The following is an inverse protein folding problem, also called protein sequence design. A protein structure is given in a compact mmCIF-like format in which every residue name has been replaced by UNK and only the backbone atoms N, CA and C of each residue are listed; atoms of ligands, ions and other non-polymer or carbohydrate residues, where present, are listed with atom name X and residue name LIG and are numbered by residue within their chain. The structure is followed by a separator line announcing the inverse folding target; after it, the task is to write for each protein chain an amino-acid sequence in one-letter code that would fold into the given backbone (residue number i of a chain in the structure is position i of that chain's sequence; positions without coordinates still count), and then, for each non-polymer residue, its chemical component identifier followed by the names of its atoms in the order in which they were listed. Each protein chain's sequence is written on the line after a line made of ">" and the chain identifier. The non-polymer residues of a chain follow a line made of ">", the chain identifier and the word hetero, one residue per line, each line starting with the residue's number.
data_IF_554359254592
#
_entry.id   IF_554359254592
#
_cell.length_a   1.000
_cell.length_b   1.000
_cell.length_c   1.000
_cell.angle_alpha   90.00
_cell.angle_beta   90.00
_cell.angle_gamma   90.00
#
_symmetry.space_group_name_H-M   'P 1'
#
loop_
_entity.id
_entity.type
_entity.pdbx_description
1 polymer ?
#
# COMPACT_ATOMS: atom_id res chain seq x y z
N UNK A 1 -9.99 16.49 9.70
CA UNK A 1 -8.85 15.92 8.60
C UNK A 1 -8.57 15.02 9.42
N UNK A 2 -7.99 13.76 9.45
CA UNK A 2 -6.15 13.81 10.07
C UNK A 2 -5.23 14.68 9.61
N UNK A 3 -5.04 14.98 10.30
CA UNK A 3 -3.33 16.20 10.76
C UNK A 3 -2.49 15.30 10.72
N UNK A 4 -1.36 15.67 9.93
CA UNK A 4 0.03 14.84 10.32
C UNK A 4 1.06 15.90 11.37
N UNK A 5 1.08 15.64 12.51
CA UNK A 5 1.84 16.70 13.45
C UNK A 5 3.12 16.33 13.41
N UNK A 6 4.17 15.31 12.63
CA UNK A 6 5.29 15.12 12.56
C UNK A 6 5.48 14.13 11.60
N UNK A 7 6.37 14.51 10.60
CA UNK A 7 6.83 13.94 9.63
C UNK A 7 8.42 13.70 9.28
N UNK A 8 8.85 12.33 9.32
CA UNK A 8 10.41 12.23 9.26
C UNK A 8 10.15 10.90 7.93
N UNK A 9 10.94 11.70 6.81
CA UNK A 9 11.49 10.31 5.70
C UNK A 9 12.88 10.20 5.74
N UNK A 10 13.08 8.78 5.89
CA UNK A 10 14.13 8.00 6.04
C UNK A 10 14.17 7.26 4.66
N UNK A 11 15.43 7.11 4.15
CA UNK A 11 15.98 6.48 3.28
C UNK A 11 16.40 4.34 3.78
N UNK A 12 15.58 3.48 3.01
CA UNK A 12 15.99 2.28 3.50
C UNK A 12 16.73 1.18 2.25
N UNK A 13 18.16 1.14 1.82
CA UNK A 13 18.17 0.49 0.90
C UNK A 13 18.22 -0.94 1.48
N UNK A 14 18.99 -2.11 0.17
CA UNK A 14 18.49 -3.79 0.62
C UNK A 14 20.03 -3.72 1.25
N UNK A 15 20.03 -4.21 2.17
CA UNK A 15 21.51 -5.27 3.17
C UNK A 15 22.45 -5.26 1.59
N UNK A 16 23.97 -5.51 1.97
CA UNK A 16 24.78 -5.64 0.94
C UNK A 16 24.55 -7.17 1.15
N UNK A 17 24.83 -8.14 0.67
CA UNK A 17 24.71 -9.70 0.47
C UNK A 17 26.20 -10.37 1.07
N UNK A 18 27.18 -9.05 0.23
CA UNK A 18 28.73 -9.87 0.65
C UNK A 18 29.03 -8.31 0.70
N UNK A 19 30.97 -8.00 1.42
CA UNK A 19 31.79 -7.35 1.32
C UNK A 19 32.47 -7.01 -0.23
N UNK A 20 32.16 -8.04 -1.11
CA UNK A 20 32.65 -7.93 -2.37
C UNK A 20 31.89 -8.41 -3.59
N UNK A 21 30.64 -7.59 -3.30
CA UNK A 21 29.54 -7.43 -4.08
C UNK A 21 29.19 -6.04 -4.84
N UNK A 22 30.74 -5.86 -5.39
CA UNK A 22 30.83 -4.75 -6.17
C UNK A 22 30.75 -4.65 -7.98
N UNK A 23 29.63 -5.95 -8.32
CA UNK A 23 29.70 -5.93 -9.29
C UNK A 23 28.74 -5.03 -9.82
N UNK A 24 28.87 -3.96 -10.32
CA UNK A 24 27.99 -2.81 -10.91
C UNK A 24 26.91 -3.34 -12.02
N UNK A 25 27.05 -4.29 -12.36
CA UNK A 25 25.56 -4.58 -13.00
C UNK A 25 24.16 -4.13 -12.89
N UNK A 26 23.36 -3.78 -13.14
CA UNK A 26 22.14 -3.24 -13.21
C UNK A 26 20.83 -4.76 -13.11
N UNK A 27 20.48 -5.05 -11.87
CA UNK A 27 19.30 -5.47 -11.98
C UNK A 27 18.05 -5.68 -13.01
N UNK A 28 18.15 -5.99 -14.07
CA UNK A 28 17.01 -5.53 -15.03
C UNK A 28 15.88 -7.09 -14.74
N UNK A 29 14.78 -6.74 -14.42
CA UNK A 29 13.25 -6.94 -15.09
C UNK A 29 12.86 -6.31 -16.06
N UNK A 30 12.55 -7.60 -17.17
CA UNK A 30 11.98 -7.01 -18.23
C UNK A 30 10.31 -6.93 -17.83
N UNK A 31 9.57 -6.22 -17.99
CA UNK A 31 8.11 -5.71 -17.85
C UNK A 31 7.45 -6.70 -19.16
N UNK A 32 6.18 -7.33 -18.51
CA UNK A 32 5.78 -8.09 -19.37
C UNK A 32 3.81 -7.33 -19.37
N UNK A 33 3.42 -7.76 -20.56
CA UNK A 33 2.11 -7.33 -20.94
C UNK A 33 1.19 -7.15 -19.72
N UNK A 34 1.35 -7.89 -18.87
CA UNK A 34 0.48 -8.02 -17.38
C UNK A 34 0.78 -7.00 -17.03
N UNK A 35 2.27 -6.62 -16.93
CA UNK A 35 2.60 -5.01 -16.18
C UNK A 35 2.36 -4.02 -16.67
N UNK A 36 2.51 -3.71 -18.14
CA UNK A 36 2.32 -2.46 -18.30
C UNK A 36 1.13 -2.09 -19.01
N UNK A 37 -0.17 -2.61 -18.54
CA UNK A 37 -1.59 -2.68 -18.14
C UNK A 37 -1.32 -1.57 -17.14
N UNK A 38 -0.46 -1.77 -15.97
CA UNK A 38 -0.89 -1.18 -14.74
C UNK A 38 0.04 0.29 -14.76
N UNK A 39 1.21 0.20 -15.47
CA UNK A 39 1.67 1.75 -16.23
C UNK A 39 0.76 2.87 -16.75
N UNK A 40 -0.14 2.66 -16.89
CA UNK A 40 -1.50 3.37 -17.03
C UNK A 40 -2.36 4.22 -15.79
N UNK A 41 -2.08 2.93 -14.69
CA UNK A 41 -3.26 4.00 -13.41
C UNK A 41 -2.05 4.71 -12.37
N UNK A 42 -2.85 5.24 -11.77
CA UNK A 42 -2.61 5.85 -10.95
C UNK A 42 -1.97 5.06 -9.35
N UNK A 43 -0.53 5.70 -9.05
CA UNK A 43 -0.15 4.21 -8.22
C UNK A 43 -1.45 3.99 -7.21
N UNK A 44 -1.20 2.67 -6.68
CA UNK A 44 -1.83 2.58 -6.01
C UNK A 44 -1.65 1.92 -4.10
N UNK A 45 -2.03 3.04 -3.78
CA UNK A 45 -2.38 3.55 -2.20
C UNK A 45 -3.21 2.63 -1.25
N UNK A 46 -2.49 1.80 -0.58
CA UNK A 46 -2.58 1.12 0.49
C UNK A 46 -2.86 1.62 2.27
N UNK A 47 -3.61 1.63 2.91
CA UNK A 47 -3.64 1.68 4.25
C UNK A 47 -4.18 0.25 5.05
N UNK A 48 -3.17 0.18 5.83
CA UNK A 48 -3.26 -1.28 6.95
C UNK A 48 -3.11 -0.34 8.13
N UNK A 49 -4.07 -0.80 8.81
CA UNK A 49 -4.66 -0.44 10.29
C UNK A 49 -3.82 -1.40 11.10
N UNK A 50 -3.45 -1.50 12.16
CA UNK A 50 -3.07 -1.97 13.28
C UNK A 50 -3.25 -1.69 14.85
N UNK A 51 -4.02 -2.62 15.20
CA UNK A 51 -4.53 -2.27 16.59
C UNK A 51 -3.24 -2.52 17.39
N UNK A 52 -2.33 -2.30 18.44
CA UNK A 52 -1.52 -2.52 19.04
C UNK A 52 -1.56 -2.48 20.84
N UNK A 53 -1.92 -3.19 21.56
CA UNK A 53 -2.30 -3.56 22.50
C UNK A 53 -0.65 -3.20 23.57
N UNK A 54 0.06 -3.27 23.64
CA UNK A 54 1.40 -2.77 24.60
C UNK A 54 1.88 -1.13 24.27
N UNK A 55 2.18 -0.85 25.09
CA UNK A 55 3.14 0.74 25.25
C UNK A 55 4.55 -0.08 24.40
N UNK A 56 4.21 0.03 23.38
CA UNK A 56 5.41 -0.54 21.86
C UNK A 56 5.88 0.87 22.27
N UNK A 57 8.03 1.22 22.23
CA UNK A 57 8.03 2.39 21.66
C UNK A 57 8.14 2.36 20.76
N UNK A 58 7.78 3.85 19.69
CA UNK A 58 7.96 3.61 18.49
C UNK A 58 9.18 3.65 17.60
N UNK A 59 9.88 4.15 18.45
CA UNK A 59 11.49 4.14 17.82
C UNK A 59 12.10 2.73 17.82
N UNK A 60 11.45 1.94 18.34
CA UNK A 60 11.39 0.18 18.86
C UNK A 60 11.14 -0.37 17.56
N UNK A 61 9.85 0.23 16.93
CA UNK A 61 9.09 -0.36 16.13
C UNK A 61 9.35 0.19 14.90
N UNK A 62 9.93 1.46 14.43
CA UNK A 62 10.51 2.01 13.45
C UNK A 62 11.58 1.70 12.87
N UNK A 63 12.80 1.08 13.95
CA UNK A 63 13.95 0.64 13.45
C UNK A 63 13.75 -0.99 13.77
N UNK A 64 12.94 -1.61 13.97
CA UNK A 64 12.46 -3.07 13.01
C UNK A 64 11.74 -3.24 12.23
N UNK A 65 11.32 -2.24 11.50
CA UNK A 65 10.67 -2.27 10.24
C UNK A 65 11.95 -1.72 9.48
N UNK A 66 12.40 -0.88 9.46
CA UNK A 66 13.77 -0.50 8.82
C UNK A 66 14.41 -1.66 8.84
N UNK A 67 15.01 -2.35 9.88
CA UNK A 67 15.72 -3.60 9.57
C UNK A 67 15.07 -4.60 8.88
N UNK A 68 14.03 -4.88 8.88
CA UNK A 68 13.03 -6.03 8.38
C UNK A 68 12.59 -5.26 6.95
N UNK A 69 12.31 -4.49 6.24
CA UNK A 69 12.70 -3.92 5.26
C UNK A 69 13.96 -4.03 4.64
N UNK A 70 14.91 -3.58 4.80
CA UNK A 70 16.08 -3.31 4.22
C UNK A 70 16.59 -5.23 3.80
N UNK A 71 16.07 -6.19 5.02
CA UNK A 71 16.42 -7.55 4.85
C UNK A 71 15.92 -7.90 3.33
N UNK A 72 14.45 -8.03 3.58
CA UNK A 72 13.31 -7.78 2.16
C UNK A 72 13.30 -7.52 1.00
N UNK A 73 14.51 -6.29 1.14
CA UNK A 73 14.63 -5.34 0.13
C UNK A 73 15.99 -6.38 -0.62
N UNK A 74 16.74 -7.04 0.20
CA UNK A 74 18.00 -8.21 -0.78
C UNK A 74 16.99 -9.22 -1.02
N UNK A 75 16.06 -9.64 -0.71
CA UNK A 75 15.52 -10.98 -1.75
C UNK A 75 14.68 -10.04 -2.57
N UNK A 76 14.18 -9.27 -2.45
CA UNK A 76 13.13 -8.46 -3.57
C UNK A 76 13.38 -7.11 -3.90
N UNK A 77 14.93 -7.17 -4.42
CA UNK A 77 15.30 -5.99 -5.60
C UNK A 77 14.67 -4.95 -5.90
N UNK A 78 13.98 -5.77 -7.23
CA UNK A 78 12.66 -5.07 -7.61
C UNK A 78 11.72 -3.64 -7.02
N UNK A 79 11.90 -4.00 -5.95
CA UNK A 79 10.95 -3.12 -5.07
C UNK A 79 11.55 -1.82 -4.83
N UNK A 80 12.93 -1.68 -4.68
CA UNK A 80 13.52 -0.80 -4.57
C UNK A 80 14.35 -0.21 -6.18
N UNK A 81 13.72 -0.89 -7.16
CA UNK A 81 14.14 -0.49 -8.34
C UNK A 81 13.09 0.88 -8.80
N UNK A 82 13.31 1.24 -10.06
CA UNK A 82 12.75 2.51 -10.47
C UNK A 82 12.23 1.53 -12.44
N UNK A 83 11.43 2.05 -12.38
CA UNK A 83 10.68 1.62 -14.13
C UNK A 83 11.31 2.72 -14.86
N UNK A 84 12.54 2.58 -16.06
CA UNK A 84 12.99 3.41 -16.87
C UNK A 84 12.26 2.61 -18.42
N UNK A 85 12.86 3.78 -19.10
CA UNK A 85 12.68 3.24 -20.53
C UNK A 85 13.74 3.50 -21.82
N UNK A 86 14.64 2.65 -21.50
CA UNK A 86 15.59 2.84 -22.24
C UNK A 86 15.60 3.37 -24.10
N UNK A 87 16.07 4.27 -24.22
CA UNK A 87 16.29 4.91 -25.91
C UNK A 87 16.06 3.70 -26.94
N UNK A 88 16.75 2.64 -26.65
CA UNK A 88 16.76 1.31 -27.82
C UNK A 88 15.48 0.11 -27.59
N UNK A 89 14.62 0.64 -26.55
CA UNK A 89 13.95 -0.51 -26.41
C UNK A 89 12.68 -0.38 -26.10
N UNK A 90 11.95 -1.17 -27.15
CA UNK A 90 10.30 -0.50 -27.72
C UNK A 90 9.69 -0.95 -25.98
N UNK A 91 9.85 -1.29 -25.42
CA UNK A 91 9.19 -1.99 -23.78
C UNK A 91 9.95 -1.58 -22.72
N UNK A 92 9.56 -0.57 -21.69
CA UNK A 92 10.36 -0.22 -20.49
C UNK A 92 10.47 -1.41 -19.32
N UNK A 93 11.50 -1.18 -18.93
CA UNK A 93 11.91 -2.16 -17.80
C UNK A 93 12.00 -1.87 -16.38
N UNK A 94 11.96 -2.58 -15.92
CA UNK A 94 12.36 -1.91 -14.15
C UNK A 94 13.99 -2.42 -13.69
N UNK A 95 14.22 -1.97 -13.41
CA UNK A 95 15.93 -1.65 -12.99
C UNK A 95 16.27 -1.27 -11.70
N UNK A 96 16.89 -1.88 -11.04
CA UNK A 96 17.33 -1.77 -9.72
C UNK A 96 19.33 -1.52 -10.15
N UNK A 97 19.43 -0.62 -8.99
CA UNK A 97 21.36 -0.32 -9.50
C UNK A 97 21.38 0.15 -7.71
N UNK A 98 22.88 -0.63 -7.40
CA UNK A 98 23.06 -0.47 -6.22
C UNK A 98 23.13 0.85 -5.48
N UNK A 99 22.63 0.70 -4.44
CA UNK A 99 22.62 2.05 -3.17
C UNK A 99 21.20 2.68 -3.99
N UNK A 100 20.38 2.56 -4.46
CA UNK A 100 18.81 2.76 -4.97
C UNK A 100 18.35 2.54 -3.78
N UNK A 101 17.07 3.24 -3.22
CA UNK A 101 16.50 3.11 -1.23
C UNK A 101 15.25 3.35 -2.03
N UNK A 102 14.13 2.18 -0.79
CA UNK A 102 13.01 2.78 -0.66
C UNK A 102 12.75 4.30 -0.17
N UNK A 103 11.66 5.25 -0.17
CA UNK A 103 11.57 5.95 0.67
C UNK A 103 10.43 5.62 1.85
N UNK A 104 11.04 5.54 3.19
CA UNK A 104 10.10 5.32 4.47
C UNK A 104 9.55 6.65 4.88
N UNK A 105 8.22 7.09 4.90
CA UNK A 105 8.02 8.07 5.92
C UNK A 105 7.08 7.22 7.31
N UNK A 106 7.98 8.19 8.14
CA UNK A 106 7.53 7.87 9.73
C UNK A 106 6.59 9.33 10.06
N UNK A 107 4.99 8.92 10.30
CA UNK A 107 4.46 10.15 10.94
C UNK A 107 3.36 10.08 11.69
N UNK A 108 3.08 11.07 12.89
CA UNK A 108 2.30 10.83 14.36
C UNK A 108 1.22 11.34 13.74
N UNK A 109 -0.28 11.20 13.84
CA UNK A 109 -1.30 11.55 13.65
C UNK A 109 -2.24 11.77 15.17
N UNK A 110 -3.32 12.45 15.31
CA UNK A 110 -4.08 12.24 16.40
C UNK A 110 -4.98 12.07 15.55
N UNK A 111 -5.29 11.43 14.59
CA UNK A 111 -6.72 11.18 14.05
C UNK A 111 -7.09 9.74 14.74
N UNK A 112 -8.15 9.83 14.85
CA UNK A 112 -9.37 8.85 15.91
C UNK A 112 -9.20 7.02 14.83
N UNK A 113 -8.33 6.76 15.67
CA UNK A 113 -8.21 4.93 14.82
C UNK A 113 -9.07 4.28 14.97
N UNK A 114 -10.09 4.45 15.98
CA UNK A 114 -11.63 4.00 16.02
C UNK A 114 -12.32 3.98 14.98
N UNK A 115 -12.52 5.31 14.58
CA UNK A 115 -13.14 5.64 13.12
C UNK A 115 -12.58 5.64 12.34
N UNK A 116 -11.31 5.72 11.76
CA UNK A 116 -10.89 5.67 10.63
C UNK A 116 -10.71 3.95 9.97
N UNK A 117 -10.83 3.15 11.25
CA UNK A 117 -10.51 1.45 10.94
C UNK A 117 -12.00 0.67 11.18
N UNK A 118 -12.96 1.65 11.19
CA UNK A 118 -14.26 1.03 11.55
C UNK A 118 -15.19 0.38 9.89
N UNK A 119 -15.47 -0.78 10.31
CA UNK A 119 -16.01 -1.27 9.01
C UNK A 119 -17.66 -0.89 9.17
N UNK A 120 -18.08 -0.56 10.10
CA UNK A 120 -19.59 0.03 10.37
C UNK A 120 -19.75 1.13 9.70
N UNK A 121 -19.08 1.80 9.95
CA UNK A 121 -19.34 3.53 9.70
C UNK A 121 -18.47 3.79 8.07
N UNK A 122 -19.22 4.88 7.14
CA UNK A 122 -18.60 5.10 6.04
C UNK A 122 -17.85 6.33 6.63
N UNK A 123 -16.58 5.79 6.10
CA UNK A 123 -15.57 6.88 6.61
C UNK A 123 -15.38 7.71 4.61
N UNK A 124 -15.52 8.86 5.49
CA UNK A 124 -14.88 9.96 3.74
C UNK A 124 -14.07 10.13 3.53
N UNK A 125 -13.50 9.23 2.23
CA UNK A 125 -12.50 9.18 1.53
C UNK A 125 -11.34 10.29 1.42
N UNK A 126 -11.39 11.81 1.67
CA UNK A 126 -10.49 12.84 2.11
C UNK A 126 -9.92 12.52 3.53
N UNK A 127 -10.38 11.71 4.28
CA UNK A 127 -10.27 11.49 5.70
C UNK A 127 -8.74 10.53 5.71
N UNK A 128 -8.77 9.92 4.71
CA UNK A 128 -7.09 9.28 4.17
C UNK A 128 -6.07 9.98 3.66
N UNK A 129 -6.63 10.58 2.92
CA UNK A 129 -5.92 11.41 2.18
C UNK A 129 -4.44 11.91 2.79
N UNK A 130 -4.61 11.91 4.43
CA UNK A 130 -2.90 12.83 5.04
C UNK A 130 -2.55 11.64 5.76
N UNK A 131 -3.32 10.04 5.73
CA UNK A 131 -2.29 9.38 5.97
C UNK A 131 -1.79 8.68 4.79
N UNK A 132 -1.60 9.22 3.75
CA UNK A 132 -0.61 8.27 2.76
C UNK A 132 0.37 9.39 1.93
N UNK A 133 1.65 8.71 1.99
CA UNK A 133 2.50 9.67 1.22
C UNK A 133 2.11 10.42 -0.35
N UNK A 134 2.22 11.16 -0.50
CA UNK A 134 1.81 11.67 -1.98
C UNK A 134 3.43 11.11 -2.59
N UNK A 135 2.53 10.15 -3.99
CA UNK A 135 4.10 9.43 -4.38
C UNK A 135 3.79 10.06 -5.76
N UNK A 136 5.06 10.41 -6.50
CA UNK A 136 5.36 10.68 -8.14
C UNK A 136 4.65 9.29 -8.62
N UNK A 137 3.81 9.54 -9.65
CA UNK A 137 3.23 8.49 -10.59
C UNK A 137 4.23 7.35 -10.96
N UNK A 138 4.88 6.50 -10.81
CA UNK A 138 5.21 5.18 -10.86
C UNK A 138 4.66 4.26 -9.48
N UNK A 139 3.76 3.23 -9.69
CA UNK A 139 3.72 2.23 -8.83
C UNK A 139 2.74 0.98 -9.79
N UNK A 140 3.42 -0.30 -9.09
CA UNK A 140 2.64 -1.67 -9.74
C UNK A 140 2.39 -2.50 -8.53
N UNK A 141 0.97 -2.96 -8.43
CA UNK A 141 0.12 -3.93 -7.39
C UNK A 141 0.17 -4.83 -7.77
N UNK A 142 0.97 -5.57 -6.72
CA UNK A 142 0.58 -7.18 -6.40
C UNK A 142 1.22 -7.74 -4.87
N UNK A 143 0.09 -7.54 -4.20
CA UNK A 143 0.27 -8.35 -2.98
C UNK A 143 -0.93 -8.73 -2.66
N UNK A 144 -1.04 -9.73 -1.65
CA UNK A 144 -2.36 -10.48 -1.33
C UNK A 144 -2.79 -9.34 -0.25
N UNK A 145 -4.14 -9.23 -0.29
CA UNK A 145 -4.54 -8.04 0.98
C UNK A 145 -4.49 -7.98 2.53
N UNK A 146 -5.44 -8.87 2.65
CA UNK A 146 -5.43 -9.67 4.02
C UNK A 146 -4.19 -10.25 4.31
N UNK A 147 -3.06 -11.22 3.98
CA UNK A 147 -2.30 -11.60 4.35
C UNK A 147 -0.76 -11.06 4.57
N UNK A 148 -0.82 -9.46 4.45
CA UNK A 148 0.38 -8.94 5.11
C UNK A 148 0.45 -9.22 6.67
N UNK A 149 1.46 -9.44 6.45
CA UNK A 149 1.84 -10.09 8.30
C UNK A 149 3.21 -9.19 8.70
N UNK A 150 3.39 -8.30 9.43
CA UNK A 150 4.66 -7.77 9.50
C UNK A 150 5.08 -8.45 10.84
N UNK A 151 4.51 -9.44 11.56
CA UNK A 151 4.66 -10.09 13.02
C UNK A 151 4.11 -9.19 13.93
N UNK A 152 2.95 -8.30 13.92
CA UNK A 152 2.20 -7.73 13.55
C UNK A 152 0.71 -8.57 14.28
N UNK A 153 0.68 -9.39 13.09
CA UNK A 153 -0.64 -10.04 13.11
C UNK A 153 -1.48 -9.35 12.20
N UNK A 154 -2.45 -10.06 11.68
CA UNK A 154 -2.81 -9.72 10.18
C UNK A 154 -3.35 -8.17 10.49
N UNK A 155 -3.61 -7.58 9.43
CA UNK A 155 -4.30 -5.95 9.53
C UNK A 155 -5.76 -6.13 9.96
N UNK A 156 -6.18 -5.45 10.80
CA UNK A 156 -7.53 -5.22 11.05
C UNK A 156 -8.74 -4.35 10.12
N UNK A 157 -8.27 -3.76 8.87
CA UNK A 157 -8.95 -3.44 7.80
C UNK A 157 -7.54 -2.99 6.79
N UNK A 158 -7.95 -3.34 6.06
CA UNK A 158 -7.54 -2.41 4.52
C UNK A 158 -7.40 -1.68 3.45
N UNK A 159 -7.37 -0.26 2.84
CA UNK A 159 -8.20 0.43 2.37
C UNK A 159 -7.73 1.08 1.47
N UNK A 160 -8.06 0.89 0.11
CA UNK A 160 -7.38 1.38 -1.55
C UNK A 160 -7.82 3.01 -1.37
N UNK A 161 -7.04 3.26 -1.18
CA UNK A 161 -7.48 5.07 -1.24
C UNK A 161 -7.21 5.38 -2.33
N UNK A 162 -6.44 5.42 -3.26
CA UNK A 162 -6.43 5.38 -4.46
C UNK A 162 -8.11 4.83 -5.92
N UNK A 163 -8.86 4.39 -5.24
CA UNK A 163 -10.15 4.35 -5.77
C UNK A 163 -11.18 5.62 -6.31
N UNK A 164 -10.58 6.53 -5.54
CA UNK A 164 -11.19 7.73 -5.26
C UNK A 164 -10.85 8.56 -6.99
N UNK A 165 -9.29 8.14 -7.18
CA UNK A 165 -8.61 8.96 -8.18
C UNK A 165 -9.15 8.25 -9.52
N UNK A 166 -9.26 6.68 -9.30
CA UNK A 166 -9.32 5.54 -10.41
C UNK A 166 -11.06 5.73 -11.01
N UNK A 167 -11.70 5.95 -9.89
CA UNK A 167 -13.03 5.51 -9.76
C UNK A 167 -13.09 4.13 -9.79
N UNK A 168 -12.49 3.36 -9.76
CA UNK A 168 -12.35 1.73 -9.57
C UNK A 168 -13.24 1.43 -8.32
N UNK A 169 -13.56 -0.21 -8.49
CA UNK A 169 -14.26 -0.86 -7.42
C UNK A 169 -13.10 -1.72 -6.65
N UNK A 170 -12.76 -2.18 -5.49
CA UNK A 170 -11.76 -2.90 -4.88
C UNK A 170 -12.66 -3.92 -4.73
N UNK A 171 -12.54 -5.00 -4.53
CA UNK A 171 -12.61 -6.60 -4.20
C UNK A 171 -11.70 -6.97 -3.30
N UNK A 172 -11.94 -7.18 -2.17
CA UNK A 172 -11.03 -8.22 -1.52
C UNK A 172 -11.69 -9.59 -0.40
N UNK A 173 -11.13 -10.50 -0.40
CA UNK A 173 -11.60 -11.67 0.69
C UNK A 173 -11.58 -10.77 1.73
N UNK A 174 -12.78 -11.27 2.79
CA UNK A 174 -13.18 -10.47 4.21
C UNK A 174 -11.77 -11.00 4.83
N UNK A 175 -11.66 -10.12 5.88
CA UNK A 175 -10.73 -10.32 6.62
C UNK A 175 -11.24 -11.67 7.86
N UNK A 176 -12.06 -11.90 8.09
CA UNK A 176 -12.95 -12.73 9.14
C UNK A 176 -12.24 -14.05 8.48
N UNK A 177 -12.47 -14.46 7.22
CA UNK A 177 -11.80 -15.77 6.39
C UNK A 177 -12.55 -16.54 6.49
N UNK A 178 -14.23 -16.15 6.72
CA UNK A 178 -15.32 -17.02 6.47
C UNK A 178 -14.76 -17.39 4.75
N UNK A 179 -15.08 -18.66 3.95
CA UNK A 179 -15.25 -18.75 3.02
C UNK A 179 -16.38 -18.01 1.97
N UNK A 180 -15.99 -17.44 1.37
CA UNK A 180 -16.58 -16.68 0.60
C UNK A 180 -17.34 -15.47 0.47
N UNK A 181 -17.02 -14.70 1.86
CA UNK A 181 -17.25 -13.42 1.97
C UNK A 181 -16.13 -12.57 1.76
N UNK A 182 -16.75 -11.87 1.14
CA UNK A 182 -16.25 -10.40 0.27
C UNK A 182 -16.27 -9.25 0.94
N UNK A 183 -15.58 -8.54 0.52
CA UNK A 183 -15.67 -7.06 1.19
C UNK A 183 -15.40 -6.28 0.01
N UNK A 184 -15.84 -5.08 -0.44
CA UNK A 184 -16.06 -4.46 -1.55
C UNK A 184 -15.93 -3.35 -1.00
N UNK A 185 -15.08 -2.24 -1.90
CA UNK A 185 -14.10 -0.99 -1.33
C UNK A 185 -15.25 -0.36 -2.75
N UNK A 186 -15.61 1.19 -2.33
CA UNK A 186 -16.30 1.72 -3.89
C UNK A 186 -16.67 2.91 -3.02
N UNK A 187 -16.18 4.39 -3.54
CA UNK A 187 -16.17 5.86 -3.44
C UNK A 187 -16.91 6.57 -4.42
N UNK A 188 -17.81 7.10 -4.00
CA UNK A 188 -19.16 7.90 -4.38
C UNK A 188 -19.77 8.85 -4.02
N UNK A 189 -20.57 10.23 -4.73
CA UNK A 189 -21.19 11.30 -3.89
C UNK A 189 -21.75 11.01 -2.46
N UNK A 190 -22.31 11.52 -1.30
CA UNK A 190 -22.58 11.25 -0.15
C UNK A 190 -23.86 10.58 -0.75
N UNK A 191 -24.54 11.76 -1.15
CA UNK A 191 -25.82 11.55 -1.39
C UNK A 191 -25.63 9.92 -2.63
N UNK A 192 -25.15 9.60 -3.63
CA UNK A 192 -25.13 8.78 -4.46
C UNK A 192 -24.65 7.39 -3.32
N UNK A 193 -24.08 7.95 -2.35
CA UNK A 193 -23.41 6.20 -1.67
C UNK A 193 -24.43 6.05 -0.70
N UNK A 194 -25.21 6.74 -0.13
CA UNK A 194 -26.32 6.56 0.46
C UNK A 194 -27.84 5.69 -0.15
N UNK A 195 -27.73 6.53 -1.27
CA UNK A 195 -28.86 5.88 -1.80
C UNK A 195 -28.39 4.23 -2.87
N UNK A 196 -27.13 4.13 -2.95
CA UNK A 196 -26.50 2.67 -3.48
C UNK A 196 -26.15 1.66 -2.21
N UNK A 197 -26.41 2.48 -1.08
CA UNK A 197 -26.19 1.66 0.35
C UNK A 197 -27.60 0.87 0.17
N UNK A 198 -28.54 2.03 0.36
CA UNK A 198 -30.02 1.53 0.53
C UNK A 198 -30.56 0.78 -0.59
N UNK A 199 -30.59 0.77 -1.89
CA UNK A 199 -30.78 -0.47 -2.94
C UNK A 199 -29.83 -1.66 -2.25
N UNK A 200 -28.50 -1.68 -2.64
CA UNK A 200 -27.93 -2.47 -2.11
C UNK A 200 -28.44 -3.62 -0.95
N UNK A 201 -28.33 -3.25 -0.02
CA UNK A 201 -28.94 -3.36 0.93
C UNK A 201 -30.24 -4.38 0.81
N UNK A 202 -31.17 -3.87 0.75
CA UNK A 202 -32.56 -3.95 -0.46
C UNK A 202 -32.16 -5.21 -1.25
N UNK A 203 -32.16 -5.17 -2.08
CA UNK A 203 -31.53 -6.33 -3.32
C UNK A 203 -31.00 -7.36 -2.63
N UNK A 204 -29.93 -7.40 -1.51
CA UNK A 204 -29.40 -8.64 -0.64
C UNK A 204 -30.65 -9.31 0.10
N UNK A 205 -31.54 -8.41 0.58
CA UNK A 205 -32.68 -8.69 1.50
C UNK A 205 -33.48 -9.74 0.46
N UNK A 206 -33.41 -9.04 -0.84
CA UNK A 206 -34.57 -9.70 -1.69
C UNK A 206 -34.17 -11.31 -2.07
N UNK A 207 -32.61 -11.74 -1.94
CA UNK A 207 -32.22 -12.92 -2.71
C UNK A 207 -32.09 -14.30 -1.23
#
# INVERSE_FOLDING_TARGET
>A
MADLNSVRVVEVSPQPSSPEDHSATPDVLPLTLFDLLWLRFAPVQRLFFYQISNSFEATTLVSKLKASLSIALQHFRPLAGNITWPQHSPKPVLTYVQGYAVSLTIAESHADFHHLSSHSIFVEAKEYHPLVPQLPSSGSPRFGIYDTDFGWGRPSKVEVVSIEETGAMSLAESRDGIAGDVEVGLVLEKHHMQAFASLFAKGLQDL
#
